data_IF_210136498120
#
_entry.id   IF_210136498120
#
_cell.length_a   1.000
_cell.length_b   1.000
_cell.length_c   1.000
_cell.angle_alpha   90.00
_cell.angle_beta   90.00
_cell.angle_gamma   90.00
#
_symmetry.space_group_name_H-M   'P 1'
#
loop_
_entity.id
_entity.type
_entity.pdbx_description
1 polymer ?
#
# COMPACT_ATOMS: atom_id res chain seq x y z
N UNK A 1 25.79 -22.07 7.22
CA UNK A 1 24.68 -22.09 7.40
C UNK A 1 24.14 -23.79 8.06
N UNK A 2 23.85 -24.61 8.33
CA UNK A 2 23.27 -26.12 7.82
C UNK A 2 21.96 -26.40 8.13
N UNK A 3 21.26 -24.70 8.07
CA UNK A 3 19.38 -25.25 7.97
C UNK A 3 19.50 -24.61 7.15
N UNK A 4 19.85 -24.19 5.55
CA UNK A 4 19.78 -23.59 4.62
C UNK A 4 18.42 -22.80 4.46
N UNK A 5 18.63 -22.40 5.57
CA UNK A 5 16.77 -21.47 5.99
C UNK A 5 17.45 -19.68 4.96
N UNK A 6 16.35 -19.04 4.96
CA UNK A 6 16.16 -18.26 3.74
C UNK A 6 16.26 -17.12 4.64
N UNK A 7 17.92 -16.27 5.12
CA UNK A 7 17.87 -15.28 6.05
C UNK A 7 17.48 -13.60 5.44
N UNK A 8 17.63 -13.36 4.20
CA UNK A 8 17.23 -12.54 3.50
C UNK A 8 16.46 -12.69 2.15
N UNK A 9 16.08 -12.31 1.24
CA UNK A 9 15.31 -12.42 -0.01
C UNK A 9 15.71 -10.57 -0.52
N UNK A 10 15.99 -10.86 -1.75
CA UNK A 10 15.70 -9.58 -2.25
C UNK A 10 15.24 -9.50 -3.63
N UNK A 11 14.46 -9.09 -4.39
CA UNK A 11 13.40 -8.82 -5.41
C UNK A 11 13.86 -7.85 -6.34
N UNK A 12 14.16 -7.67 -7.25
CA UNK A 12 13.97 -7.13 -8.22
C UNK A 12 12.94 -6.62 -9.76
N UNK A 13 12.79 -6.06 -9.68
CA UNK A 13 11.53 -5.60 -11.25
C UNK A 13 11.51 -4.73 -11.74
N UNK A 14 12.53 -4.68 -12.89
CA UNK A 14 12.63 -4.05 -13.92
C UNK A 14 12.14 -3.52 -14.86
N UNK A 15 11.77 -2.40 -15.53
CA UNK A 15 10.81 -1.52 -16.43
C UNK A 15 10.76 -2.77 -17.76
N UNK A 16 11.64 -3.49 -17.97
CA UNK A 16 11.62 -4.50 -19.32
C UNK A 16 10.03 -5.31 -18.92
N UNK A 17 9.80 -6.00 -17.51
CA UNK A 17 8.80 -6.94 -17.26
C UNK A 17 7.59 -6.88 -17.54
N UNK A 18 7.17 -5.42 -18.31
CA UNK A 18 5.94 -5.66 -18.68
C UNK A 18 4.79 -4.98 -17.97
N UNK A 19 4.86 -5.14 -17.01
CA UNK A 19 4.16 -4.43 -15.15
C UNK A 19 3.96 -3.14 -15.73
N UNK A 20 2.62 -2.56 -15.96
CA UNK A 20 2.20 -1.35 -16.49
C UNK A 20 2.52 -0.06 -15.22
N UNK A 21 2.76 1.37 -15.75
CA UNK A 21 3.46 2.24 -14.96
C UNK A 21 4.52 1.72 -13.85
N UNK A 22 5.14 0.64 -13.65
CA UNK A 22 5.79 0.47 -13.02
C UNK A 22 7.64 0.75 -13.62
N UNK A 23 8.06 1.35 -13.12
CA UNK A 23 9.77 1.64 -13.90
C UNK A 23 10.47 0.57 -13.15
N UNK A 24 10.27 0.45 -11.94
CA UNK A 24 11.23 -0.46 -11.06
C UNK A 24 10.60 -0.96 -9.62
N UNK A 25 11.03 -1.98 -9.00
CA UNK A 25 10.08 -2.19 -8.05
C UNK A 25 11.54 -2.96 -7.21
N UNK A 26 11.46 -2.72 -6.07
CA UNK A 26 12.47 -3.19 -5.62
C UNK A 26 12.15 -3.34 -4.09
N UNK A 27 12.22 -5.33 -3.25
CA UNK A 27 11.58 -5.86 -2.42
C UNK A 27 13.10 -6.44 -1.60
N UNK A 28 12.54 -5.88 -0.55
CA UNK A 28 14.07 -6.29 0.28
C UNK A 28 12.97 -6.98 1.11
N UNK A 29 13.13 -8.71 1.88
CA UNK A 29 12.72 -9.43 2.89
C UNK A 29 13.59 -10.13 3.69
N UNK A 30 13.42 -10.02 5.27
CA UNK A 30 14.31 -10.11 6.31
C UNK A 30 13.61 -11.36 6.79
N UNK A 31 14.55 -12.41 7.43
CA UNK A 31 13.57 -13.42 8.17
C UNK A 31 14.57 -13.71 9.35
N UNK A 32 14.31 -13.83 10.20
CA UNK A 32 14.73 -14.29 11.64
C UNK A 32 13.85 -15.78 12.20
N UNK A 33 14.68 -16.35 13.13
CA UNK A 33 14.70 -17.63 14.11
C UNK A 33 14.04 -16.93 15.22
N UNK A 34 12.98 -17.31 15.17
CA UNK A 34 12.55 -17.34 16.81
C UNK A 34 12.52 -18.58 17.74
N UNK A 35 12.77 -18.31 19.04
CA UNK A 35 13.25 -19.12 20.15
C UNK A 35 12.88 -20.16 19.78
N UNK A 36 11.49 -20.62 19.48
CA UNK A 36 11.08 -22.18 19.12
C UNK A 36 11.38 -22.57 17.78
N UNK A 37 12.05 -21.89 17.18
CA UNK A 37 12.96 -22.67 15.97
C UNK A 37 12.58 -22.44 14.37
N UNK A 38 11.06 -21.61 14.65
CA UNK A 38 10.39 -21.36 13.73
C UNK A 38 11.21 -20.10 12.77
N UNK A 39 11.78 -20.01 11.61
CA UNK A 39 11.39 -18.88 10.83
C UNK A 39 10.70 -17.75 10.83
N UNK A 40 10.27 -16.73 10.50
CA UNK A 40 9.28 -15.94 10.28
C UNK A 40 10.31 -14.86 9.22
N UNK A 41 9.25 -14.12 8.94
CA UNK A 41 9.27 -13.08 8.34
C UNK A 41 9.42 -11.74 9.31
N UNK A 42 10.75 -11.05 9.35
CA UNK A 42 10.79 -9.84 10.03
C UNK A 42 10.25 -8.66 9.85
N UNK A 43 11.09 -8.16 8.66
CA UNK A 43 11.28 -7.25 7.76
C UNK A 43 10.25 -7.07 6.15
N UNK A 44 9.78 -6.49 6.12
CA UNK A 44 9.42 -6.11 4.44
C UNK A 44 9.97 -4.83 3.84
N UNK A 45 10.56 -4.52 3.04
CA UNK A 45 10.80 -3.39 2.66
C UNK A 45 10.44 -3.43 1.05
N UNK A 46 9.97 -2.54 0.73
CA UNK A 46 9.62 -2.29 -0.70
C UNK A 46 9.34 -0.85 -1.59
N UNK A 47 10.21 -0.49 -2.30
CA UNK A 47 10.15 0.69 -2.87
C UNK A 47 10.00 0.41 -5.03
N UNK A 48 9.04 1.46 -4.92
CA UNK A 48 7.89 1.41 -6.25
C UNK A 48 8.52 2.44 -6.97
N UNK A 49 8.92 2.59 -8.10
CA UNK A 49 9.04 3.63 -8.65
C UNK A 49 7.75 4.29 -10.25
N UNK A 50 7.04 4.43 -9.99
CA UNK A 50 5.80 4.95 -10.50
C UNK A 50 6.10 5.97 -12.15
N UNK A 51 5.76 5.63 -13.39
CA UNK A 51 5.83 6.78 -14.17
C UNK A 51 4.66 6.82 -14.80
N UNK A 52 3.56 7.66 -15.29
CA UNK A 52 2.48 7.42 -15.93
C UNK A 52 2.92 7.79 -17.36
N UNK A 53 4.04 7.82 -18.04
CA UNK A 53 4.37 8.66 -18.97
C UNK A 53 5.81 8.15 -19.57
N UNK A 54 5.99 7.93 -20.78
CA UNK A 54 7.45 7.20 -21.16
C UNK A 54 8.15 8.40 -21.38
N UNK A 55 7.78 9.96 -21.25
CA UNK A 55 8.74 10.87 -21.26
C UNK A 55 9.24 11.28 -19.84
N UNK A 56 10.21 11.23 -19.75
CA UNK A 56 11.14 11.23 -18.81
C UNK A 56 10.91 12.69 -18.22
N UNK A 57 10.55 13.47 -18.86
CA UNK A 57 10.17 15.04 -18.24
C UNK A 57 8.98 14.79 -17.56
N UNK A 58 8.08 14.22 -17.77
CA UNK A 58 6.56 13.58 -17.10
C UNK A 58 7.07 13.07 -15.88
N UNK A 59 6.75 13.89 -15.04
CA UNK A 59 7.23 13.56 -13.03
C UNK A 59 6.43 11.72 -12.78
N UNK A 60 7.07 11.41 -12.01
CA UNK A 60 6.80 10.27 -11.40
C UNK A 60 6.26 10.06 -9.84
N UNK A 61 5.97 9.11 -9.07
CA UNK A 61 5.76 8.74 -8.20
C UNK A 61 6.72 7.50 -7.72
N UNK A 62 7.24 7.71 -6.28
CA UNK A 62 8.47 7.18 -5.90
C UNK A 62 7.08 6.55 -4.68
N UNK A 63 6.85 5.36 -4.31
CA UNK A 63 6.10 4.70 -3.26
C UNK A 63 7.12 4.10 -2.13
N UNK A 64 7.42 4.38 -1.17
CA UNK A 64 8.51 3.56 -0.27
C UNK A 64 7.27 2.85 1.01
N UNK A 65 7.45 1.74 1.24
CA UNK A 65 6.69 0.96 2.12
C UNK A 65 7.48 0.43 2.78
N UNK A 66 7.66 0.50 4.15
CA UNK A 66 8.42 -0.54 5.33
C UNK A 66 7.09 -0.73 6.56
N UNK A 67 7.63 -1.99 6.48
CA UNK A 67 6.47 -3.46 7.34
C UNK A 67 7.59 -3.78 7.84
N UNK A 68 7.31 -3.86 9.63
CA UNK A 68 7.51 -4.53 10.62
C UNK A 68 6.84 -5.70 10.85
N UNK A 69 6.98 -7.13 10.95
CA UNK A 69 6.66 -7.94 11.63
C UNK A 69 7.09 -8.34 13.66
N UNK A 70 5.93 -8.26 14.29
CA UNK A 70 6.43 -8.66 15.57
C UNK A 70 5.07 -9.66 16.30
N UNK A 71 5.83 -9.88 17.89
CA UNK A 71 4.57 -10.68 18.14
C UNK A 71 4.09 -12.04 17.31
N UNK A 72 4.54 -12.83 16.72
CA UNK A 72 4.19 -13.95 16.43
C UNK A 72 3.25 -15.09 17.33
N UNK A 73 2.16 -15.14 16.88
CA UNK A 73 1.29 -16.06 17.35
C UNK A 73 1.17 -17.50 16.66
N UNK A 74 1.28 -19.00 16.99
CA UNK A 74 1.10 -19.66 16.36
C UNK A 74 -0.21 -21.04 16.71
N UNK A 75 -0.67 -20.41 17.49
CA UNK A 75 -2.14 -20.67 17.73
C UNK A 75 -3.00 -21.51 16.57
N UNK A 76 -3.75 -22.28 16.83
CA UNK A 76 -5.02 -22.21 15.88
C UNK A 76 -6.26 -20.84 15.80
N UNK A 77 -6.08 -20.28 14.24
CA UNK A 77 -6.76 -18.97 14.34
C UNK A 77 -7.58 -19.57 14.59
N UNK A 78 -9.49 -19.21 15.42
CA UNK A 78 -10.34 -19.24 15.38
C UNK A 78 -11.27 -19.62 13.90
N UNK A 79 -12.24 -20.29 13.44
CA UNK A 79 -12.25 -20.73 12.07
C UNK A 79 -13.37 -19.57 12.18
N UNK A 80 -14.15 -18.75 13.06
CA UNK A 80 -14.85 -17.71 12.49
C UNK A 80 -14.47 -16.57 11.32
N UNK A 81 -13.24 -16.11 12.08
CA UNK A 81 -12.35 -15.65 10.82
C UNK A 81 -12.42 -15.74 9.91
N UNK A 82 -12.37 -16.45 9.45
CA UNK A 82 -12.90 -17.11 7.85
C UNK A 82 -13.77 -17.37 7.24
N UNK A 83 -14.83 -16.54 7.86
CA UNK A 83 -16.35 -16.85 7.90
C UNK A 83 -16.44 -15.10 7.55
N UNK A 84 -15.30 -13.77 7.53
CA UNK A 84 -15.94 -12.53 7.33
C UNK A 84 -15.25 -12.44 5.67
N UNK A 85 -16.11 -11.74 5.61
CA UNK A 85 -16.34 -11.34 4.04
C UNK A 85 -14.86 -10.43 3.92
N UNK A 86 -14.35 -10.29 2.62
CA UNK A 86 -12.95 -9.59 2.23
C UNK A 86 -12.03 -10.36 3.13
N UNK A 87 -10.81 -9.91 2.31
CA UNK A 87 -9.29 -10.47 2.20
C UNK A 87 -9.01 -9.48 3.62
N UNK A 88 -9.22 -8.30 3.82
CA UNK A 88 -9.08 -7.45 4.25
C UNK A 88 -10.59 -6.52 5.49
N UNK A 89 -10.06 -6.68 6.70
CA UNK A 89 -11.11 -6.15 7.36
C UNK A 89 -10.44 -4.80 8.08
N UNK A 90 -11.08 -3.46 7.61
CA UNK A 90 -10.96 -2.43 8.69
C UNK A 90 -11.78 -2.30 9.56
N UNK A 91 -11.15 -1.92 10.94
CA UNK A 91 -11.88 -1.47 11.72
C UNK A 91 -12.44 0.40 11.53
N UNK A 92 -13.96 -0.05 11.99
CA UNK A 92 -14.75 1.32 11.55
C UNK A 92 -14.14 2.82 11.85
N UNK A 93 -12.89 2.39 13.25
CA UNK A 93 -12.41 3.82 14.05
C UNK A 93 -11.01 3.72 13.33
N UNK A 94 -10.50 3.10 12.28
CA UNK A 94 -8.92 3.12 11.68
C UNK A 94 -8.73 4.53 11.58
N UNK A 95 -9.98 5.50 10.69
CA UNK A 95 -9.44 6.55 10.68
C UNK A 95 -9.75 7.86 11.57
N UNK A 96 -10.27 7.10 12.67
CA UNK A 96 -10.41 8.24 13.50
C UNK A 96 -9.50 8.48 15.04
N UNK A 97 -8.15 7.21 14.67
CA UNK A 97 -7.38 7.39 15.59
C UNK A 97 -6.43 9.06 15.55
N UNK A 98 -6.28 9.35 16.84
CA UNK A 98 -5.37 10.45 16.75
C UNK A 98 -4.04 10.12 16.56
N UNK A 99 -3.37 11.47 16.03
CA UNK A 99 -1.66 11.16 15.82
C UNK A 99 -1.05 10.39 16.72
N UNK A 100 -1.19 10.57 17.86
CA UNK A 100 -0.68 10.27 19.38
C UNK A 100 -0.64 8.86 19.41
N UNK A 101 -2.04 8.12 19.03
CA UNK A 101 -2.10 6.90 18.59
C UNK A 101 -1.18 6.28 18.21
N UNK A 102 -1.46 6.80 16.77
CA UNK A 102 -0.36 6.25 15.37
C UNK A 102 0.83 6.05 15.98
N UNK A 103 1.40 7.49 16.70
CA UNK A 103 3.13 7.50 17.16
C UNK A 103 3.31 6.47 18.19
N UNK A 104 2.52 6.10 18.91
CA UNK A 104 2.25 4.82 20.09
C UNK A 104 2.65 3.03 19.67
N UNK A 105 1.85 3.35 18.22
CA UNK A 105 1.60 2.27 17.89
C UNK A 105 3.00 1.58 16.83
N UNK A 106 3.42 2.57 16.40
CA UNK A 106 4.31 3.06 14.92
C UNK A 106 5.57 2.15 15.38
N UNK A 107 5.72 0.85 14.98
CA UNK A 107 7.43 0.23 15.03
C UNK A 107 8.38 0.72 14.30
N UNK A 108 7.97 1.20 13.45
CA UNK A 108 9.63 2.02 12.88
C UNK A 108 9.38 3.82 12.81
N UNK A 109 9.93 4.54 13.15
CA UNK A 109 9.84 6.28 13.55
C UNK A 109 9.68 6.43 12.27
N UNK A 110 8.73 7.62 12.24
CA UNK A 110 8.88 8.26 10.46
C UNK A 110 10.76 8.89 10.44
N UNK A 111 10.80 8.79 9.53
CA UNK A 111 11.87 9.73 8.99
C UNK A 111 11.44 11.18 8.80
N UNK A 112 12.55 11.98 8.20
CA UNK A 112 12.18 13.37 8.43
C UNK A 112 11.44 13.60 7.01
N UNK A 113 11.76 13.24 6.01
CA UNK A 113 11.01 13.09 4.54
C UNK A 113 10.12 12.80 4.79
N UNK A 114 9.36 11.67 5.64
CA UNK A 114 7.95 11.56 5.22
C UNK A 114 7.17 12.25 6.46
N UNK A 115 7.62 12.80 7.94
CA UNK A 115 7.06 14.40 8.60
C UNK A 115 7.01 15.08 8.09
N UNK A 116 7.78 15.40 6.93
CA UNK A 116 7.58 16.78 5.94
C UNK A 116 6.47 16.31 5.06
N UNK A 117 6.37 15.37 4.63
CA UNK A 117 5.23 14.88 3.73
C UNK A 117 3.93 15.29 4.39
N UNK A 118 4.00 14.52 5.31
CA UNK A 118 2.30 14.15 6.27
C UNK A 118 2.21 16.04 6.71
N UNK A 119 3.17 17.09 6.87
CA UNK A 119 2.87 18.03 7.06
C UNK A 119 2.66 19.06 5.48
N UNK A 120 2.86 18.33 4.32
CA UNK A 120 2.71 19.12 2.96
C UNK A 120 1.19 17.81 2.80
N UNK A 121 1.03 17.34 2.94
CA UNK A 121 -0.46 16.73 2.86
C UNK A 121 -1.69 17.48 3.38
N UNK A 122 -1.17 17.42 4.16
CA UNK A 122 -2.24 18.02 5.38
C UNK A 122 -2.32 19.86 5.25
N UNK A 123 -1.33 20.14 4.41
CA UNK A 123 -1.43 22.02 3.77
C UNK A 123 -2.29 21.75 2.55
N UNK A 124 -2.05 20.67 1.85
CA UNK A 124 -2.83 20.62 0.33
C UNK A 124 -4.05 20.42 0.29
N UNK A 125 -4.80 19.40 1.67
CA UNK A 125 -6.16 19.67 2.06
C UNK A 125 -7.11 20.77 2.44
N UNK A 126 -5.78 21.91 3.01
CA UNK A 126 -6.60 23.31 3.65
C UNK A 126 -6.55 23.82 2.04
N UNK A 127 -6.09 23.52 0.85
CA UNK A 127 -6.55 24.39 -0.18
C UNK A 127 -7.64 24.59 -0.54
N UNK A 128 -8.71 25.71 -0.66
CA UNK A 128 -9.91 25.60 -1.67
C UNK A 128 -10.06 24.57 -2.84
N UNK A 129 -10.50 23.55 -2.83
CA UNK A 129 -10.76 22.72 -4.40
C UNK A 129 -10.02 21.64 -4.31
N UNK A 130 -8.62 21.66 -3.37
CA UNK A 130 -8.12 20.07 -3.60
C UNK A 130 -8.39 18.96 -3.16
N UNK A 131 -10.08 18.84 -2.78
CA UNK A 131 -10.77 17.67 -2.23
C UNK A 131 -11.28 17.60 -3.54
N UNK A 132 -11.38 18.30 -4.35
CA UNK A 132 -12.34 17.57 -5.93
C UNK A 132 -11.27 17.43 -6.62
N UNK A 133 -10.08 17.55 -6.46
CA UNK A 133 -8.65 16.72 -7.64
C UNK A 133 -8.53 15.63 -6.83
N UNK A 134 -8.55 15.62 -5.41
CA UNK A 134 -8.23 14.08 -4.98
C UNK A 134 -9.93 13.03 -5.30
N UNK A 135 -10.86 13.75 -5.36
CA UNK A 135 -11.68 13.02 -5.59
C UNK A 135 -12.12 12.82 -6.64
N UNK A 136 -11.59 13.21 -7.80
CA UNK A 136 -11.52 13.08 -9.12
C UNK A 136 -10.51 11.86 -9.49
N UNK A 137 -9.41 12.18 -8.30
CA UNK A 137 -7.80 11.24 -8.60
C UNK A 137 -8.36 9.87 -8.60
N UNK A 138 -9.15 9.84 -6.68
CA UNK A 138 -9.60 8.61 -6.94
C UNK A 138 -10.87 8.20 -7.31
N UNK A 139 -11.61 8.96 -7.92
CA UNK A 139 -12.92 8.33 -8.52
C UNK A 139 -11.52 7.58 -10.17
N UNK A 140 -11.06 7.84 -10.46
CA UNK A 140 -10.59 7.25 -11.60
C UNK A 140 -9.76 5.96 -11.42
N UNK A 141 -8.81 6.27 -10.09
CA UNK A 141 -8.12 4.83 -10.00
C UNK A 141 -8.77 4.00 -9.50
N UNK A 142 -9.63 3.76 -8.61
CA UNK A 142 -10.62 3.11 -7.67
C UNK A 142 -11.84 2.51 -9.10
N UNK A 143 -12.04 3.40 -9.77
CA UNK A 143 -13.24 3.23 -10.94
C UNK A 143 -14.56 3.20 -10.20
N UNK A 144 -14.77 3.66 -8.81
CA UNK A 144 -15.98 4.03 -7.97
C UNK A 144 -15.89 5.47 -7.28
N UNK A 145 -17.47 5.86 -6.97
CA UNK A 145 -17.28 6.71 -5.94
C UNK A 145 -18.18 6.37 -4.63
N UNK A 146 -17.69 6.53 -3.56
CA UNK A 146 -18.51 6.42 -2.68
C UNK A 146 -19.38 7.68 -1.96
N UNK A 147 -20.16 7.78 -1.78
CA UNK A 147 -21.37 8.55 -1.10
C UNK A 147 -20.95 8.67 0.40
N UNK A 148 -20.59 9.85 0.74
CA UNK A 148 -20.55 10.12 2.42
C UNK A 148 -22.18 9.39 2.86
N UNK A 149 -21.87 8.16 3.85
CA UNK A 149 -23.11 8.00 4.74
C UNK A 149 -22.36 7.65 5.98
N UNK A 150 -22.44 7.90 6.91
CA UNK A 150 -22.71 6.92 8.41
C UNK A 150 -22.56 5.46 8.71
N UNK A 151 -22.17 5.10 8.11
CA UNK A 151 -22.13 3.51 8.04
C UNK A 151 -21.91 2.67 6.48
N UNK A 152 -22.42 2.09 5.77
CA UNK A 152 -21.77 1.50 4.58
C UNK A 152 -21.93 2.71 3.75
N UNK A 153 -21.06 3.31 3.43
CA UNK A 153 -20.70 3.76 1.90
C UNK A 153 -21.10 3.10 0.45
N UNK A 154 -22.75 3.94 -0.16
CA UNK A 154 -22.82 3.15 -0.73
C UNK A 154 -21.50 3.59 -2.21
N UNK A 155 -21.33 2.77 -2.81
CA UNK A 155 -20.40 2.85 -4.34
C UNK A 155 -21.16 2.61 -5.08
N UNK A 156 -20.52 3.93 -6.09
CA UNK A 156 -21.54 4.39 -7.49
C UNK A 156 -20.17 3.73 -8.70
N UNK A 157 -20.23 3.11 -9.27
CA UNK A 157 -19.82 2.61 -10.27
C UNK A 157 -19.45 3.44 -11.33
N UNK A 158 -18.35 3.97 -11.93
CA UNK A 158 -17.99 4.90 -12.86
C UNK A 158 -17.50 3.89 -14.06
N UNK A 159 -18.14 2.51 -14.12
CA UNK A 159 -18.18 1.30 -15.16
C UNK A 159 -16.43 1.36 -16.17
N UNK A 160 -16.78 2.12 -17.31
CA UNK A 160 -16.09 1.11 -18.09
C UNK A 160 -14.56 2.03 -18.52
N UNK A 161 -14.32 3.06 -18.55
CA UNK A 161 -13.16 3.75 -18.33
C UNK A 161 -11.62 2.96 -17.76
N UNK A 162 -11.87 2.55 -16.52
CA UNK A 162 -10.50 1.79 -15.81
C UNK A 162 -10.64 0.32 -16.77
N UNK A 163 -11.38 -0.34 -17.07
CA UNK A 163 -11.72 -1.49 -18.27
C UNK A 163 -11.08 -1.01 -19.69
N UNK A 164 -11.30 -0.57 -20.25
CA UNK A 164 -10.49 0.22 -21.40
C UNK A 164 -9.38 0.78 -21.61
N UNK A 165 -9.03 1.41 -20.39
CA UNK A 165 -7.65 2.25 -20.26
C UNK A 165 -6.53 0.79 -19.73
N UNK A 166 -6.89 -0.49 -19.10
CA UNK A 166 -6.49 -1.82 -18.78
C UNK A 166 -6.53 -2.34 -19.79
N UNK A 167 -7.36 -2.93 -20.94
CA UNK A 167 -7.33 -3.13 -21.59
C UNK A 167 -6.54 -3.02 -23.19
N UNK A 168 -5.93 -1.40 -23.61
CA UNK A 168 -5.00 -1.03 -24.24
C UNK A 168 -3.86 -1.37 -23.83
N UNK A 169 -3.45 -1.18 -22.70
CA UNK A 169 -2.07 -1.84 -21.89
C UNK A 169 -1.39 -3.09 -21.73
N UNK A 170 -2.51 -3.61 -21.47
CA UNK A 170 -2.14 -5.02 -21.45
C UNK A 170 -2.21 -5.66 -22.63
N UNK A 171 -2.95 -5.73 -23.80
CA UNK A 171 -3.01 -6.24 -24.99
C UNK A 171 -1.79 -5.72 -26.12
N UNK A 172 -1.19 -4.61 -25.64
CA UNK A 172 -0.01 -3.78 -26.32
C UNK A 172 -0.26 -3.19 -27.66
N UNK A 173 -1.75 -2.95 -27.82
CA UNK A 173 -2.13 -2.21 -29.10
C UNK A 173 -2.27 -0.60 -28.62
#
# INVERSE_FOLDING_TARGET
DSTYAVQKCTMNLPKKTGVNFVNRMDIVQQYEQLPNGNWVLSDDNMTVDLSWSSNKTAGGLQVERTTKYTNYQFDPIEPRLFRLKGEVIKEADMLSKSDEYWASVRQVPLTKKESTMDLFVNRLEQIPGFKYIIFGAKALIENFVETSGKGRPNKFDIGPINTMISSNYIDGT
#
